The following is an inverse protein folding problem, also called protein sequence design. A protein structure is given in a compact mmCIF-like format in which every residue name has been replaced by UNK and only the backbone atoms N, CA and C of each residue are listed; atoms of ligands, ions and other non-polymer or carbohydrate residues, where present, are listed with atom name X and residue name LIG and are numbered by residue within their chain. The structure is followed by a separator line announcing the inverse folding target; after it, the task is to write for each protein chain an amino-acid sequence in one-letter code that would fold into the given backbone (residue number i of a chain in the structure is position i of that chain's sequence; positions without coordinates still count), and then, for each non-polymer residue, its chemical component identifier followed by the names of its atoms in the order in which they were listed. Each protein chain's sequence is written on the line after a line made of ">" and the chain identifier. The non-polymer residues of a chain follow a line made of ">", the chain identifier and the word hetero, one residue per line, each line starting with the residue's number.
data_IF_001353288123
#
_entry.id   IF_001353288123
#
_cell.length_a   1.000
_cell.length_b   1.000
_cell.length_c   1.000
_cell.angle_alpha   90.00
_cell.angle_beta   90.00
_cell.angle_gamma   90.00
#
_symmetry.space_group_name_H-M   'P 1'
#
loop_
_entity.id
_entity.type
_entity.pdbx_description
1 polymer ?
#
# COMPACT_ATOMS: atom_id res chain seq x y z
N UNK A 1 -16.87 -19.88 4.43
CA UNK A 1 -16.12 -19.08 2.83
C UNK A 1 -14.89 -20.37 3.40
N UNK A 2 -13.96 -20.75 2.38
CA UNK A 2 -12.84 -21.28 2.12
C UNK A 2 -11.53 -20.59 2.89
N UNK A 3 -10.29 -21.08 3.22
CA UNK A 3 -9.32 -20.49 3.68
C UNK A 3 -8.36 -20.93 2.31
N UNK A 4 -7.68 -20.29 2.36
CA UNK A 4 -6.17 -20.18 1.48
C UNK A 4 -5.70 -22.16 1.59
N UNK A 5 -5.59 -22.43 0.16
CA UNK A 5 -4.51 -23.88 0.00
C UNK A 5 -3.03 -23.80 0.60
N UNK A 6 -2.54 -24.42 0.29
CA UNK A 6 -0.58 -23.98 1.23
C UNK A 6 -0.41 -23.74 -0.06
N UNK A 7 -0.92 -23.93 -1.64
CA UNK A 7 -0.14 -22.96 -2.87
C UNK A 7 -0.74 -22.50 -2.83
N UNK A 8 -1.74 -21.58 -2.95
CA UNK A 8 -2.36 -20.26 -2.79
C UNK A 8 -1.69 -19.65 -1.59
N UNK A 9 -1.41 -19.68 -0.40
CA UNK A 9 -1.01 -19.14 0.28
C UNK A 9 0.64 -18.97 0.30
N UNK A 10 1.51 -19.66 -0.04
CA UNK A 10 2.66 -19.73 -0.93
C UNK A 10 2.88 -18.79 -2.25
N UNK A 11 1.70 -18.67 -3.03
CA UNK A 11 1.59 -17.70 -4.22
C UNK A 11 1.94 -16.33 -3.85
N UNK A 12 1.05 -16.58 -2.70
CA UNK A 12 0.03 -14.94 -1.97
C UNK A 12 1.14 -14.55 -1.45
N UNK A 13 2.21 -15.20 -0.87
CA UNK A 13 3.47 -15.04 0.00
C UNK A 13 4.36 -14.38 -0.60
N UNK A 14 4.79 -14.69 -2.09
CA UNK A 14 5.66 -14.46 -2.87
C UNK A 14 5.19 -13.25 -3.87
N UNK A 15 4.00 -13.31 -3.71
CA UNK A 15 3.63 -11.92 -4.50
C UNK A 15 3.49 -10.80 -3.69
N UNK A 16 3.25 -11.04 -2.10
CA UNK A 16 3.05 -9.81 -1.43
C UNK A 16 4.63 -9.63 -0.88
N UNK A 17 5.51 -10.46 -0.88
CA UNK A 17 7.27 -9.81 -0.03
C UNK A 17 7.68 -8.91 -1.79
N UNK A 18 7.42 -9.81 -3.26
CA UNK A 18 8.00 -9.41 -4.32
C UNK A 18 7.03 -7.61 -4.35
N UNK A 19 5.82 -7.43 -4.54
CA UNK A 19 5.05 -6.18 -4.16
C UNK A 19 5.63 -4.97 -3.09
N UNK A 20 6.12 -5.57 -2.47
CA UNK A 20 6.70 -4.58 -0.85
C UNK A 20 7.92 -4.00 -1.59
N UNK A 21 9.06 -5.34 -2.21
CA UNK A 21 9.99 -4.54 -2.65
C UNK A 21 10.16 -3.42 -4.18
N UNK A 22 8.85 -3.50 -4.39
CA UNK A 22 8.73 -2.75 -5.79
C UNK A 22 8.02 -1.71 -5.21
N UNK A 23 7.01 -1.74 -4.77
CA UNK A 23 6.74 -0.29 -3.82
C UNK A 23 7.40 0.36 -3.71
N UNK A 24 8.77 -0.24 -2.13
CA UNK A 24 9.79 0.49 -1.53
C UNK A 24 10.08 1.26 -2.58
N UNK A 25 10.41 0.87 -3.59
CA UNK A 25 11.46 1.27 -4.66
C UNK A 25 11.05 2.43 -5.33
N UNK A 26 9.85 2.13 -5.73
CA UNK A 26 8.69 3.50 -6.54
C UNK A 26 8.42 4.55 -5.48
N UNK A 27 8.02 3.89 -4.44
CA UNK A 27 8.17 4.97 -3.23
C UNK A 27 9.70 6.12 -3.10
N UNK A 28 10.63 5.26 -2.90
CA UNK A 28 11.74 6.26 -2.56
C UNK A 28 11.93 6.79 -4.00
N UNK A 29 11.78 6.32 -5.02
CA UNK A 29 12.01 7.40 -6.52
C UNK A 29 11.54 8.57 -6.70
N UNK A 30 9.74 8.19 -5.96
CA UNK A 30 8.53 9.27 -6.43
C UNK A 30 8.73 10.51 -5.58
N UNK A 31 9.88 9.69 -4.11
CA UNK A 31 9.76 10.80 -2.79
C UNK A 31 10.94 11.60 -3.27
N UNK A 32 12.44 10.57 -3.68
CA UNK A 32 13.53 11.80 -4.00
C UNK A 32 13.24 12.40 -5.56
N UNK A 33 12.53 12.42 -6.41
CA UNK A 33 11.92 13.47 -7.55
C UNK A 33 11.09 14.53 -7.07
N UNK A 34 10.65 14.66 -5.77
CA UNK A 34 9.87 15.32 -5.18
C UNK A 34 11.17 15.66 -4.26
N UNK A 35 11.96 15.95 -4.28
CA UNK A 35 13.22 16.17 -3.42
C UNK A 35 12.58 16.36 -1.57
N UNK A 36 12.17 15.45 -1.07
CA UNK A 36 11.47 14.82 0.36
C UNK A 36 12.90 15.34 0.80
N UNK A 37 13.69 14.53 0.70
CA UNK A 37 14.99 14.21 1.24
C UNK A 37 15.96 15.32 1.24
N UNK A 38 15.65 15.95 0.21
CA UNK A 38 16.77 17.98 0.37
C UNK A 38 16.44 18.53 1.29
N UNK A 39 17.27 19.36 1.25
CA UNK A 39 16.82 20.39 2.76
C UNK A 39 15.74 22.04 1.64
N UNK A 40 16.41 22.10 0.56
CA UNK A 40 15.73 22.59 -0.34
C UNK A 40 14.93 22.20 -1.47
N UNK A 41 13.89 22.93 -2.27
CA UNK A 41 13.70 21.90 -3.02
C UNK A 41 13.93 22.55 -4.60
N UNK A 42 14.00 21.65 -5.51
CA UNK A 42 14.25 21.55 -6.60
C UNK A 42 13.64 22.79 -7.36
N UNK A 43 14.39 23.40 -7.88
CA UNK A 43 14.35 24.78 -8.83
C UNK A 43 12.88 24.91 -9.64
N UNK A 44 12.78 23.55 -10.29
CA UNK A 44 11.89 23.36 -11.60
C UNK A 44 10.42 22.51 -10.83
N UNK A 45 10.39 22.53 -9.68
CA UNK A 45 9.56 22.44 -9.03
C UNK A 45 8.03 23.17 -8.88
N UNK A 46 6.84 22.53 -9.62
CA UNK A 46 5.83 23.91 -9.42
C UNK A 46 5.43 24.35 -7.51
N UNK A 47 4.60 24.99 -7.35
CA UNK A 47 3.80 25.59 -6.41
C UNK A 47 3.28 24.34 -5.58
N UNK A 48 2.37 23.69 -6.24
CA UNK A 48 1.58 22.20 -5.93
C UNK A 48 2.69 21.47 -5.57
N UNK A 49 3.53 21.04 -6.18
CA UNK A 49 4.90 19.93 -5.93
C UNK A 49 5.39 20.36 -4.67
N UNK A 50 5.75 21.77 -4.46
CA UNK A 50 6.40 22.36 -3.26
C UNK A 50 5.73 22.06 -2.19
N UNK A 51 4.18 22.31 -2.39
CA UNK A 51 3.30 22.63 -1.06
C UNK A 51 3.55 20.40 -0.75
N UNK A 52 3.36 19.78 -1.61
CA UNK A 52 3.01 18.71 -1.13
C UNK A 52 4.56 18.17 -0.60
N UNK A 53 5.64 18.34 -1.05
CA UNK A 53 6.64 18.61 -0.27
C UNK A 53 6.91 18.83 0.71
N UNK A 54 6.46 19.77 1.31
CA UNK A 54 6.48 20.03 2.86
C UNK A 54 5.73 19.30 3.63
N UNK A 55 4.49 19.07 2.97
CA UNK A 55 3.35 17.99 4.03
C UNK A 55 3.76 16.97 4.24
N UNK A 56 5.08 16.10 3.11
CA UNK A 56 5.49 14.90 2.78
C UNK A 56 6.86 14.92 4.02
N UNK A 57 7.37 16.01 4.11
CA UNK A 57 8.34 15.97 5.08
C UNK A 57 8.09 16.39 6.64
N UNK A 58 7.22 16.95 6.67
CA UNK A 58 6.39 16.77 7.64
C UNK A 58 5.66 15.21 8.36
N UNK A 59 5.42 14.73 7.60
CA UNK A 59 4.73 13.82 7.65
C UNK A 59 5.88 12.85 7.56
N UNK A 60 6.99 12.64 7.30
CA UNK A 60 8.19 11.97 7.58
C UNK A 60 8.84 11.92 9.06
N UNK A 61 8.87 13.14 9.60
CA UNK A 61 9.07 14.02 10.88
C UNK A 61 8.50 12.96 12.15
N UNK A 62 6.84 12.99 11.39
CA UNK A 62 5.60 12.57 12.59
C UNK A 62 6.03 10.87 12.62
N UNK A 63 6.11 10.05 11.88
CA UNK A 63 7.16 9.17 11.82
C UNK A 63 8.14 8.55 12.00
N UNK A 64 8.85 9.71 12.65
CA UNK A 64 10.36 9.05 13.34
C UNK A 64 11.43 9.48 12.64
N UNK A 65 11.31 9.73 11.08
CA UNK A 65 12.68 9.98 10.39
C UNK A 65 13.55 11.48 10.64
N UNK A 66 14.57 11.30 10.42
CA UNK A 66 15.82 12.22 11.51
C UNK A 66 15.90 13.30 10.57
N UNK A 67 16.52 14.64 11.12
CA UNK A 67 16.62 15.47 9.77
C UNK A 67 18.08 16.01 10.75
N UNK A 68 19.10 15.74 9.69
CA UNK A 68 20.15 16.23 10.36
C UNK A 68 21.05 18.03 9.80
N UNK A 69 21.95 17.99 10.49
CA UNK A 69 22.40 19.65 10.73
C UNK A 69 22.58 20.41 9.45
N UNK A 70 22.29 19.84 8.32
CA UNK A 70 22.36 20.52 6.84
C UNK A 70 20.82 20.85 6.39
N UNK A 71 19.83 19.86 7.23
CA UNK A 71 18.71 19.78 6.25
C UNK A 71 18.14 19.05 5.83
N UNK A 72 19.12 17.43 5.33
CA UNK A 72 19.03 16.59 4.73
C UNK A 72 17.93 15.89 5.90
N UNK A 73 16.97 15.37 4.89
CA UNK A 73 15.42 14.47 6.12
C UNK A 73 16.20 13.18 5.04
N UNK A 74 16.05 12.09 5.98
CA UNK A 74 15.44 10.43 6.41
C UNK A 74 14.42 10.72 5.92
N UNK A 75 14.23 9.54 5.03
CA UNK A 75 12.43 8.74 4.42
C UNK A 75 12.34 7.81 5.25
N UNK A 76 13.21 7.15 5.61
CA UNK A 76 12.98 5.83 5.33
C UNK A 76 11.77 5.12 5.68
N UNK A 77 11.39 5.89 7.22
CA UNK A 77 9.51 5.39 7.34
C UNK A 77 8.71 5.81 6.57
N UNK A 78 8.89 7.26 6.25
CA UNK A 78 7.81 7.67 4.80
C UNK A 78 7.79 6.56 3.68
N UNK A 79 9.22 5.92 2.94
CA UNK A 79 9.13 5.14 2.10
C UNK A 79 8.51 3.92 2.29
N UNK A 80 8.17 3.12 3.36
CA UNK A 80 7.86 2.69 4.18
C UNK A 80 6.34 2.53 4.30
N UNK A 81 5.56 3.53 4.51
CA UNK A 81 3.97 3.55 4.89
C UNK A 81 3.41 4.46 3.48
N UNK A 82 4.56 5.10 2.51
CA UNK A 82 3.70 5.33 1.12
C UNK A 82 4.08 4.59 0.37
N UNK A 83 5.00 3.24 0.20
CA UNK A 83 4.72 1.88 -0.13
C UNK A 83 3.51 1.27 0.26
N UNK A 84 3.27 0.93 1.68
CA UNK A 84 1.97 -0.15 2.49
C UNK A 84 0.70 0.83 1.59
N UNK A 85 0.33 1.86 1.78
CA UNK A 85 -0.61 2.64 1.71
C UNK A 85 -0.89 2.99 0.03
N UNK A 86 -0.05 2.67 -1.13
CA UNK A 86 -0.59 2.23 -2.62
C UNK A 86 -0.34 1.13 -2.74
N UNK A 87 0.19 0.10 -2.00
CA UNK A 87 -0.42 -1.42 -2.37
C UNK A 87 -1.31 -2.03 -1.80
N UNK A 88 -1.41 -1.53 -0.26
CA UNK A 88 -2.88 -1.94 0.24
C UNK A 88 -4.35 -1.25 -0.62
N UNK A 89 -3.83 -0.57 -1.18
CA UNK A 89 -5.15 0.49 -1.93
C UNK A 89 -5.03 -0.40 -2.84
N UNK A 90 -4.60 -0.55 -3.53
CA UNK A 90 -4.75 -1.43 -5.05
C UNK A 90 -5.25 -2.48 -4.85
N UNK A 91 -4.68 -3.46 -3.35
CA UNK A 91 -4.68 -4.82 -3.39
C UNK A 91 -6.35 -5.12 -2.90
N UNK A 92 -6.88 -3.99 -1.89
CA UNK A 92 -8.25 -3.80 -1.58
C UNK A 92 -9.21 -3.47 -2.09
N UNK A 93 -8.72 -2.82 -3.81
CA UNK A 93 -9.94 -2.93 -3.80
C UNK A 93 -10.37 -3.63 -4.94
N UNK A 94 -8.88 -4.69 -5.47
CA UNK A 94 -8.82 -5.78 -5.78
C UNK A 94 -9.98 -6.99 -5.03
N UNK A 95 -9.81 -6.92 -3.79
CA UNK A 95 -10.63 -7.77 -2.87
C UNK A 95 -11.83 -7.63 -3.04
N UNK A 96 -12.14 -5.95 -2.87
CA UNK A 96 -13.68 -5.58 -2.92
C UNK A 96 -14.45 -5.61 -4.45
N UNK A 97 -13.98 -5.97 -5.31
CA UNK A 97 -14.24 -6.27 -6.74
C UNK A 97 -14.59 -7.90 -6.73
N UNK A 98 -13.48 -8.19 -6.44
CA UNK A 98 -13.60 -10.27 -6.38
C UNK A 98 -14.81 -10.69 -5.63
N UNK A 99 -14.88 -9.83 -4.66
CA UNK A 99 -16.58 -10.29 -3.87
C UNK A 99 -17.52 -9.13 -4.19
N UNK A 100 -17.99 -8.76 -5.17
CA UNK A 100 -19.08 -7.86 -5.71
C UNK A 100 -19.52 -6.72 -4.63
N UNK A 101 -18.18 -6.24 -3.76
CA UNK A 101 -18.36 -5.23 -2.56
C UNK A 101 -18.04 -4.05 -3.30
N UNK A 102 -17.17 -3.77 -4.24
CA UNK A 102 -16.68 -2.50 -5.05
C UNK A 102 -17.59 -2.01 -5.50
N UNK A 103 -18.16 -0.73 -4.65
CA UNK A 103 -19.26 0.04 -4.92
C UNK A 103 -19.22 1.40 -5.67
N UNK A 104 -19.49 1.42 -7.19
CA UNK A 104 -19.09 2.74 -7.92
C UNK A 104 -20.35 3.74 -7.13
N UNK A 105 -20.24 5.05 -7.00
CA UNK A 105 -20.78 5.54 -5.63
C UNK A 105 -21.59 6.57 -6.09
N UNK A 106 -22.14 6.62 -7.89
CA UNK A 106 -23.43 7.36 -8.27
C UNK A 106 -24.22 6.66 -8.11
N UNK A 107 -24.24 5.42 -9.24
CA UNK A 107 -25.41 4.50 -9.36
C UNK A 107 -25.66 3.45 -7.70
N UNK A 108 -24.45 3.41 -6.90
CA UNK A 108 -24.97 2.89 -5.79
C UNK A 108 -24.81 0.94 -6.46
N UNK A 109 -23.74 0.49 -6.96
CA UNK A 109 -24.17 -0.66 -7.63
C UNK A 109 -22.77 -1.25 -7.13
N UNK A 110 -22.73 -2.37 -7.28
CA UNK A 110 -21.48 -3.29 -7.39
C UNK A 110 -21.04 -3.54 -8.50
N UNK A 111 -19.27 -3.22 -8.89
CA UNK A 111 -18.46 -2.87 -10.25
C UNK A 111 -17.65 -3.85 -9.68
N UNK A 112 -17.43 -4.71 -11.35
CA UNK A 112 -16.40 -5.43 -11.50
C UNK A 112 -14.96 -4.64 -12.04
N UNK A 113 -13.70 -5.86 -11.65
CA UNK A 113 -12.49 -4.52 -12.59
C UNK A 113 -13.01 -4.54 -14.06
N UNK A 114 -13.40 -5.83 -14.75
CA UNK A 114 -13.62 -4.92 -16.32
C UNK A 114 -14.46 -3.72 -15.92
N UNK A 115 -15.64 -3.75 -15.50
CA UNK A 115 -16.50 -2.68 -15.70
C UNK A 115 -15.59 -1.26 -15.14
N UNK A 116 -14.82 -1.79 -14.30
CA UNK A 116 -13.88 -0.35 -13.80
C UNK A 116 -13.22 0.10 -14.83
N UNK A 117 -12.58 -0.74 -15.70
CA UNK A 117 -11.96 -0.77 -16.44
C UNK A 117 -12.64 0.23 -17.73
N UNK A 118 -14.00 0.12 -18.51
CA UNK A 118 -14.42 0.40 -19.44
C UNK A 118 -14.78 1.69 -18.65
N UNK A 119 -15.26 1.92 -16.94
CA UNK A 119 -15.67 3.17 -16.49
C UNK A 119 -14.11 3.92 -16.70
N UNK A 120 -13.01 3.48 -16.11
CA UNK A 120 -11.74 4.29 -16.45
C UNK A 120 -11.30 4.83 -17.93
N UNK A 121 -11.60 4.05 -18.90
CA UNK A 121 -11.76 4.81 -20.05
C UNK A 121 -12.42 5.47 -20.59
N UNK A 122 -13.73 5.83 -19.66
CA UNK A 122 -14.38 7.06 -20.77
C UNK A 122 -14.31 7.89 -19.54
N UNK A 123 -13.29 8.19 -18.37
CA UNK A 123 -13.07 9.25 -17.90
C UNK A 123 -11.52 9.75 -18.08
N UNK A 124 -11.10 8.72 -18.64
CA UNK A 124 -9.60 9.32 -19.35
C UNK A 124 -8.76 8.86 -18.26
N UNK A 125 -8.97 7.76 -17.13
CA UNK A 125 -8.30 7.51 -16.30
C UNK A 125 -7.54 6.05 -16.12
N UNK A 126 -6.84 5.65 -15.40
CA UNK A 126 -6.57 3.79 -15.58
C UNK A 126 -7.46 3.19 -14.22
N UNK A 127 -7.39 1.71 -14.83
CA UNK A 127 -8.11 0.89 -13.53
C UNK A 127 -8.14 1.22 -12.31
N UNK A 128 -7.05 1.28 -12.18
CA UNK A 128 -6.49 1.15 -10.39
C UNK A 128 -6.58 2.29 -9.53
N UNK A 129 -6.88 3.48 -10.54
CA UNK A 129 -6.85 4.88 -9.97
C UNK A 129 -8.30 4.73 -9.83
N UNK A 130 -8.86 4.50 -10.43
CA UNK A 130 -10.73 4.55 -10.50
C UNK A 130 -11.56 3.30 -9.64
N UNK A 131 -10.44 2.47 -9.86
CA UNK A 131 -11.24 0.98 -8.45
C UNK A 131 -10.53 1.55 -7.07
N UNK A 132 -9.15 2.19 -7.15
CA UNK A 132 -8.70 2.46 -5.90
C UNK A 132 -9.34 3.93 -4.85
N UNK A 133 -10.07 4.89 -5.94
CA UNK A 133 -11.06 5.89 -6.03
C UNK A 133 -12.64 5.66 -5.56
N UNK A 134 -13.01 4.82 -5.64
CA UNK A 134 -14.14 3.73 -5.49
C UNK A 134 -14.18 3.59 -3.69
N UNK A 135 -12.79 2.17 -3.64
CA UNK A 135 -12.40 1.80 -2.54
C UNK A 135 -12.72 2.84 -1.30
N UNK A 136 -11.41 4.07 -1.79
CA UNK A 136 -11.49 5.55 -0.43
C UNK A 136 -12.89 5.67 -0.23
N UNK A 137 -13.90 6.37 -1.15
CA UNK A 137 -15.26 6.55 -1.20
C UNK A 137 -16.22 6.03 -0.08
N UNK A 138 -15.90 4.60 -0.04
CA UNK A 138 -16.50 3.61 0.53
C UNK A 138 -15.92 3.58 2.01
N UNK A 139 -14.95 3.68 2.55
CA UNK A 139 -14.54 3.33 3.68
C UNK A 139 -13.26 4.46 3.59
N UNK A 140 -13.71 6.11 3.83
CA UNK A 140 -13.25 7.14 3.94
C UNK A 140 -12.00 7.15 5.45
N UNK A 141 -12.14 6.32 6.42
CA UNK A 141 -11.76 6.41 7.60
C UNK A 141 -10.34 5.31 7.02
N UNK A 142 -9.85 4.23 6.53
CA UNK A 142 -9.35 3.82 6.23
C UNK A 142 -8.58 4.43 4.96
N UNK A 143 -9.10 4.73 4.12
CA UNK A 143 -8.00 5.12 3.03
C UNK A 143 -8.48 6.94 3.05
N UNK A 144 -7.59 7.78 3.76
CA UNK A 144 -8.08 9.01 3.95
C UNK A 144 -7.56 9.79 2.63
N UNK A 145 -8.23 9.98 2.47
CA UNK A 145 -8.31 11.06 0.62
C UNK A 145 -6.96 12.17 0.43
N UNK A 146 -7.34 12.80 2.07
CA UNK A 146 -6.45 14.08 1.93
C UNK A 146 -4.86 13.65 2.68
N UNK A 147 -4.53 12.46 2.51
CA UNK A 147 -3.29 11.91 3.01
C UNK A 147 -2.46 12.57 2.02
N UNK A 148 -1.34 13.35 2.50
CA UNK A 148 -0.16 13.80 1.42
C UNK A 148 0.62 12.08 0.76
N UNK A 149 0.55 11.30 1.45
CA UNK A 149 1.21 10.01 0.66
C UNK A 149 0.17 9.52 -0.13
N UNK A 150 -1.05 9.50 -0.46
CA UNK A 150 -1.40 8.67 -1.21
C UNK A 150 -1.80 10.24 -2.73
N UNK A 151 -1.19 10.93 -2.49
CA UNK A 151 -0.80 11.94 -3.38
C UNK A 151 0.44 12.03 -4.35
N UNK A 152 1.33 11.09 -3.92
CA UNK A 152 2.55 10.93 -4.58
C UNK A 152 1.98 9.71 -5.86
N UNK A 153 2.63 10.18 -6.98
CA UNK A 153 2.96 9.03 -7.93
C UNK A 153 4.01 8.25 -8.44
N UNK A 154 3.94 7.14 -8.47
CA UNK A 154 5.00 6.30 -8.59
C UNK A 154 5.64 6.65 -9.76
N UNK A 155 6.91 6.09 -10.52
CA UNK A 155 7.14 6.14 -11.74
C UNK A 155 6.34 5.03 -12.45
N UNK A 156 6.28 4.97 -13.87
CA UNK A 156 5.36 4.09 -14.24
C UNK A 156 5.80 2.37 -14.48
N UNK A 157 6.59 2.44 -14.28
CA UNK A 157 7.62 0.78 -14.04
C UNK A 157 7.57 0.48 -13.20
N UNK A 158 7.36 1.23 -11.80
CA UNK A 158 7.16 0.42 -10.95
C UNK A 158 5.31 -0.06 -10.66
N UNK A 159 4.26 1.11 -10.87
CA UNK A 159 3.49 1.03 -10.88
C UNK A 159 2.21 0.03 -11.84
N UNK A 160 2.94 -0.03 -13.27
CA UNK A 160 3.07 -1.59 -13.90
C UNK A 160 3.27 -2.56 -13.59
N UNK A 161 4.67 -2.91 -12.83
CA UNK A 161 4.66 -3.98 -11.87
C UNK A 161 4.34 -4.27 -10.83
N UNK A 162 3.59 -3.40 -10.00
CA UNK A 162 2.57 -3.48 -8.92
C UNK A 162 1.19 -4.66 -9.24
N UNK A 163 0.51 -3.75 -10.64
CA UNK A 163 -0.38 -4.01 -11.34
C UNK A 163 -0.03 -5.32 -11.85
N UNK A 164 0.71 -5.85 -12.49
CA UNK A 164 1.08 -7.45 -12.88
C UNK A 164 1.19 -8.35 -11.58
N UNK A 165 1.73 -7.81 -10.01
CA UNK A 165 1.71 -8.60 -9.69
C UNK A 165 0.43 -9.18 -9.42
N UNK A 166 -0.66 -7.92 -8.88
CA UNK A 166 -2.31 -8.13 -8.56
C UNK A 166 -2.87 -9.38 -9.52
N UNK A 167 -2.71 -9.04 -11.01
CA UNK A 167 -3.04 -9.69 -11.96
C UNK A 167 -2.90 -10.91 -12.06
N UNK A 168 -1.66 -11.71 -11.11
CA UNK A 168 -1.14 -12.72 -11.54
C UNK A 168 -1.94 -13.25 -10.03
N UNK A 169 -2.38 -13.18 -9.08
CA UNK A 169 -3.07 -13.80 -8.37
C UNK A 169 -4.48 -14.23 -8.93
N UNK A 170 -4.59 -15.33 -8.70
CA UNK A 170 -6.07 -16.22 -8.96
C UNK A 170 -6.99 -15.31 -7.79
N UNK A 171 -8.71 -15.06 -9.02
CA UNK A 171 -9.54 -14.43 -7.81
C UNK A 171 -10.02 -15.01 -6.93
N UNK A 172 -9.60 -16.49 -6.51
CA UNK A 172 -10.11 -17.43 -5.41
C UNK A 172 -9.50 -17.36 -4.56
N UNK A 173 -8.30 -16.23 -4.29
CA UNK A 173 -7.53 -16.17 -3.38
C UNK A 173 -7.78 -15.03 -2.70
N UNK A 174 -8.48 -14.07 -3.13
CA UNK A 174 -9.58 -12.81 -2.82
C UNK A 174 -10.96 -13.20 -2.22
N UNK A 175 -10.94 -14.06 -2.46
CA UNK A 175 -12.52 -14.65 -1.62
C UNK A 175 -12.29 -16.10 -0.77
N UNK A 176 -11.03 -16.08 -0.26
CA UNK A 176 -10.99 -17.05 1.15
C UNK A 176 -10.92 -15.70 2.18
N UNK A 177 -11.82 -16.46 3.14
CA UNK A 177 -11.37 -15.86 4.41
C UNK A 177 -10.64 -15.28 5.12
N UNK A 178 -9.34 -16.00 4.69
CA UNK A 178 -8.14 -15.66 5.75
C UNK A 178 -7.15 -14.75 4.45
N UNK A 179 -7.34 -14.41 3.36
CA UNK A 179 -6.59 -14.14 2.51
C UNK A 179 -5.98 -12.57 3.10
N UNK A 180 -6.48 -11.38 3.27
CA UNK A 180 -6.57 -10.33 4.03
C UNK A 180 -5.32 -10.61 5.16
N UNK A 181 -6.06 -11.58 5.93
CA UNK A 181 -5.15 -11.69 7.46
C UNK A 181 -3.48 -12.26 6.89
N UNK A 182 -2.87 -12.96 6.02
CA UNK A 182 -2.18 -13.63 5.68
C UNK A 182 -1.56 -12.19 4.74
N UNK A 183 -2.00 -11.94 3.78
CA UNK A 183 -1.53 -10.14 3.31
C UNK A 183 -0.66 -9.51 3.92
N UNK A 184 -1.08 -9.39 4.97
CA UNK A 184 -1.11 -8.18 5.78
C UNK A 184 0.46 -8.94 7.04
N UNK A 185 -0.05 -10.42 7.07
CA UNK A 185 1.64 -10.62 7.67
C UNK A 185 2.51 -11.08 6.84
N UNK A 186 2.34 -11.43 5.69
CA UNK A 186 3.36 -11.28 4.66
C UNK A 186 4.34 -9.90 4.35
N UNK A 187 3.27 -9.03 4.55
CA UNK A 187 3.95 -7.56 4.38
C UNK A 187 4.98 -7.49 5.73
N UNK A 188 4.58 -7.64 6.35
CA UNK A 188 5.37 -7.56 7.77
C UNK A 188 6.58 -8.36 8.00
N UNK A 189 6.67 -9.87 7.54
CA UNK A 189 7.71 -10.69 7.16
C UNK A 189 9.04 -10.20 7.56
N UNK A 190 9.42 -9.18 6.08
CA UNK A 190 10.66 -8.72 6.33
C UNK A 190 11.21 -7.70 7.43
N UNK A 191 10.68 -6.97 7.74
CA UNK A 191 10.51 -6.47 8.84
C UNK A 191 10.82 -6.85 9.88
N UNK A 192 9.71 -7.87 10.16
CA UNK A 192 9.93 -8.92 11.22
C UNK A 192 11.53 -9.66 11.01
N UNK A 193 11.87 -10.28 10.31
CA UNK A 193 13.06 -11.02 10.00
C UNK A 193 14.03 -10.35 10.60
N UNK A 194 13.99 -8.39 10.05
CA UNK A 194 14.96 -7.25 10.50
C UNK A 194 15.12 -7.05 11.88
N UNK A 195 14.10 -7.24 12.58
CA UNK A 195 14.49 -6.54 13.90
C UNK A 195 14.60 -7.54 14.44
N UNK A 196 14.07 -9.03 14.27
CA UNK A 196 14.72 -10.72 14.73
C UNK A 196 16.22 -10.55 14.71
N UNK A 197 16.74 -10.07 13.62
CA UNK A 197 17.93 -10.01 13.46
C UNK A 197 19.21 -8.94 13.88
N UNK A 198 18.53 -8.16 14.40
CA UNK A 198 19.35 -6.91 14.74
C UNK A 198 19.89 -7.09 16.41
N UNK A 199 18.99 -8.12 16.83
CA UNK A 199 19.40 -8.56 18.65
C UNK A 199 19.34 -6.87 19.12
N UNK A 200 18.80 -6.15 19.01
CA UNK A 200 18.29 -4.96 19.18
C UNK A 200 16.96 -4.89 20.38
N UNK A 201 16.54 -4.35 21.01
CA UNK A 201 15.66 -4.15 21.83
C UNK A 201 14.23 -3.85 21.25
N UNK A 202 13.47 -4.44 21.20
CA UNK A 202 12.37 -4.14 20.57
C UNK A 202 11.34 -2.69 20.94
N UNK A 203 11.99 -1.46 20.09
CA UNK A 203 11.23 -0.90 20.55
C UNK A 203 9.33 -0.47 19.51
N UNK A 204 8.94 0.44 20.33
CA UNK A 204 7.43 0.63 20.25
C UNK A 204 6.92 0.59 18.37
N UNK A 205 8.02 1.45 17.76
CA UNK A 205 7.60 0.99 16.30
C UNK A 205 7.93 0.07 15.59
N UNK A 206 8.47 -1.44 16.04
CA UNK A 206 9.10 -2.43 15.77
C UNK A 206 8.52 -3.55 16.40
N UNK A 207 7.33 -2.97 17.47
CA UNK A 207 6.36 -4.09 18.32
C UNK A 207 5.43 -3.86 17.69
N UNK A 208 4.53 -4.04 16.50
CA UNK A 208 3.61 -3.90 15.68
C UNK A 208 4.53 -5.38 14.65
N UNK A 209 5.14 -5.45 14.38
CA UNK A 209 5.82 -6.21 13.23
C UNK A 209 6.16 -7.88 13.60
N UNK A 210 6.29 -7.90 15.39
CA UNK A 210 6.39 -9.30 16.01
C UNK A 210 5.62 -9.43 16.92
N UNK A 211 4.56 -8.49 17.14
CA UNK A 211 3.54 -8.77 18.29
C UNK A 211 1.94 -9.44 17.25
N UNK A 212 1.71 -8.50 16.38
CA UNK A 212 0.73 -8.40 15.29
C UNK A 212 0.54 -9.75 14.58
N UNK A 213 0.19 -10.78 14.97
CA UNK A 213 0.02 -12.02 14.04
C UNK A 213 -1.10 -12.71 13.66
N UNK A 214 -1.42 -12.43 12.76
CA UNK A 214 -3.05 -13.29 12.37
C UNK A 214 -3.29 -14.55 12.76
N UNK A 215 -4.58 -14.45 13.53
CA UNK A 215 -4.98 -15.97 13.91
C UNK A 215 -5.78 -16.43 12.87
N UNK A 216 -5.19 -17.81 12.61
CA UNK A 216 -6.33 -18.40 11.42
C UNK A 216 -7.38 -19.02 12.34
N UNK A 217 -8.50 -18.49 10.78
CA UNK A 217 -9.87 -19.05 11.80
C UNK A 217 -10.92 -20.54 12.55
N UNK A 218 -9.73 -21.31 12.14
CA UNK A 218 -9.64 -22.74 12.61
C UNK A 218 -9.45 -22.26 14.68
N UNK A 219 -8.56 -21.16 14.85
CA UNK A 219 -8.11 -21.17 16.08
C UNK A 219 -9.46 -19.89 16.95
N UNK A 220 -10.01 -19.03 15.71
CA UNK A 220 -11.01 -17.94 16.60
C UNK A 220 -12.18 -18.82 16.99
N UNK A 221 -12.24 -19.59 15.84
CA UNK A 221 -13.56 -20.59 16.58
C UNK A 221 -13.58 -21.75 17.34
N UNK A 222 -12.26 -22.15 17.94
CA UNK A 222 -11.90 -22.60 19.11
C UNK A 222 -12.81 -21.77 20.38
N UNK A 223 -12.20 -20.81 20.58
CA UNK A 223 -12.33 -19.95 21.27
C UNK A 223 -13.33 -19.80 21.84
#
# INVERSE_FOLDING_TARGET
>A
MPVLSVEQRNKLERTVVEARDVAEAGAKAALEALAVHHHEPYSHMSPEQRLLRNHLRARARQLGDKQDKNGKLEITHLIQECAYEHWHRMLFARFLAENDLLIEPEMGVAVSLEECEELAKEEGTDLWTLASRFAQQMLPQIFRPDDPVLQVTFPYEYQLKLEQLLDDLEPDIFKASDALGWVYQFWQSKRKKQVNESGNKIGADALPAVTQLFTEPYMVNFL
#
